data_IF_917256461020
#
_entry.id   IF_917256461020
#
_cell.length_a   1.000
_cell.length_b   1.000
_cell.length_c   1.000
_cell.angle_alpha   90.00
_cell.angle_beta   90.00
_cell.angle_gamma   90.00
#
_symmetry.space_group_name_H-M   'P 1'
#
loop_
_entity.id
_entity.type
_entity.pdbx_description
1 polymer ?
#
# COMPACT_ATOMS: atom_id res chain seq x y z
N UNK A 1 -5.85 -5.75 -9.26
CA UNK A 1 -4.57 -5.48 -9.59
C UNK A 1 -3.95 -4.56 -8.64
N UNK A 2 -3.30 -4.97 -7.99
CA UNK A 2 -2.51 -4.67 -6.54
C UNK A 2 -1.92 -3.35 -6.50
N UNK A 3 -1.87 -2.60 -6.00
CA UNK A 3 -1.42 -1.11 -5.97
C UNK A 3 -0.39 -1.01 -4.44
N UNK A 4 0.62 -1.36 -5.09
CA UNK A 4 1.94 -1.11 -4.13
C UNK A 4 2.63 0.25 -3.91
N UNK A 5 2.31 0.34 -2.46
CA UNK A 5 2.92 1.92 -2.39
C UNK A 5 3.77 1.90 -1.29
N UNK A 6 5.05 2.07 -2.01
CA UNK A 6 5.95 2.63 -1.34
C UNK A 6 6.04 4.09 -0.44
N UNK A 7 5.85 4.43 0.98
CA UNK A 7 5.40 5.86 1.29
C UNK A 7 6.57 6.55 1.42
N UNK A 8 7.57 5.78 1.91
CA UNK A 8 9.31 6.74 1.73
C UNK A 8 10.39 5.56 0.96
N UNK A 9 11.44 5.84 1.03
CA UNK A 9 12.54 5.13 1.06
C UNK A 9 12.69 3.96 0.94
N UNK A 10 12.44 3.86 2.04
CA UNK A 10 12.73 2.60 3.37
C UNK A 10 11.96 1.62 2.56
N UNK A 11 10.72 1.69 2.32
CA UNK A 11 10.04 0.95 2.00
C UNK A 11 10.07 0.29 0.57
N UNK A 12 10.93 1.18 -0.40
CA UNK A 12 11.11 0.97 -1.82
C UNK A 12 11.53 -0.60 -1.84
N UNK A 13 12.73 -1.37 -0.82
CA UNK A 13 13.41 -2.52 -1.56
C UNK A 13 11.84 -3.53 -1.23
N UNK A 14 11.17 -3.12 -0.17
CA UNK A 14 10.10 -4.50 0.11
C UNK A 14 8.71 -4.48 -0.91
N UNK A 15 8.67 -3.17 -1.60
CA UNK A 15 7.49 -3.01 -2.73
C UNK A 15 8.14 -3.70 -3.96
N UNK A 16 9.74 -3.59 -4.60
CA UNK A 16 10.25 -4.43 -5.25
C UNK A 16 10.47 -5.84 -5.40
N UNK A 17 10.39 -6.34 -4.26
CA UNK A 17 10.24 -7.88 -3.97
C UNK A 17 8.81 -8.25 -4.28
N UNK A 18 7.96 -7.22 -3.11
CA UNK A 18 6.41 -7.53 -3.84
C UNK A 18 5.98 -7.71 -5.06
N UNK A 19 6.45 -6.69 -5.83
CA UNK A 19 5.92 -6.95 -6.77
C UNK A 19 6.57 -7.75 -8.04
N UNK A 20 7.80 -8.18 -7.37
CA UNK A 20 8.26 -9.66 -8.01
C UNK A 20 7.39 -10.88 -7.93
N UNK A 21 6.52 -10.91 -6.71
CA UNK A 21 6.14 -12.09 -6.69
C UNK A 21 4.38 -12.06 -7.72
N UNK A 22 4.23 -10.91 -8.09
CA UNK A 22 3.26 -10.99 -8.86
C UNK A 22 3.29 -9.79 -9.75
N UNK A 23 4.36 -9.58 -10.60
CA UNK A 23 4.53 -8.54 -11.68
C UNK A 23 3.31 -8.17 -12.78
N UNK A 24 2.80 -8.92 -13.54
CA UNK A 24 1.35 -8.92 -13.32
C UNK A 24 0.24 -8.16 -13.48
N UNK A 25 0.28 -8.46 -12.23
CA UNK A 25 -1.14 -8.52 -11.48
C UNK A 25 -0.98 -7.06 -10.31
N UNK A 26 0.31 -6.59 -9.92
CA UNK A 26 0.49 -5.16 -9.54
C UNK A 26 1.38 -4.39 -9.52
N UNK A 27 1.25 -3.17 -9.27
CA UNK A 27 2.19 -1.88 -9.95
C UNK A 27 2.49 -1.12 -8.29
N UNK A 28 3.95 -0.70 -8.83
CA UNK A 28 4.42 0.10 -7.68
C UNK A 28 4.28 1.40 -7.60
N UNK A 29 3.77 2.24 -6.89
CA UNK A 29 4.19 3.59 -6.44
C UNK A 29 4.78 4.33 -5.56
N UNK A 30 6.10 4.65 -6.12
CA UNK A 30 7.34 5.33 -5.05
C UNK A 30 7.05 6.57 -4.81
N UNK A 31 6.78 7.12 -3.38
CA UNK A 31 6.54 8.28 -2.96
C UNK A 31 8.16 8.66 -2.20
N UNK A 32 8.56 9.99 -3.06
CA UNK A 32 10.21 10.51 -2.02
C UNK A 32 9.74 11.77 -1.82
N UNK A 33 10.53 12.29 -0.58
CA UNK A 33 10.15 13.80 0.19
C UNK A 33 10.99 14.64 -1.08
N UNK A 34 10.47 15.69 -1.20
CA UNK A 34 10.87 17.18 -1.95
C UNK A 34 10.60 16.53 -3.43
N UNK A 35 9.78 15.41 -3.54
CA UNK A 35 9.01 15.31 -5.08
C UNK A 35 7.82 15.47 -5.34
N UNK A 36 7.53 16.02 -6.91
CA UNK A 36 6.24 16.41 -6.94
C UNK A 36 4.87 14.98 -6.43
N UNK A 37 5.92 13.82 -6.42
CA UNK A 37 4.63 13.00 -5.78
C UNK A 37 4.98 11.88 -4.61
N UNK A 38 4.62 12.51 -3.45
CA UNK A 38 4.78 12.22 -2.18
C UNK A 38 3.65 11.50 -1.75
N UNK A 39 3.89 10.85 -0.38
CA UNK A 39 2.87 9.61 0.07
C UNK A 39 1.62 10.30 -0.02
N UNK A 40 0.70 10.98 -0.50
CA UNK A 40 -0.38 11.77 -0.04
C UNK A 40 -1.00 11.44 -1.91
N UNK A 41 -0.22 12.10 -2.62
CA UNK A 41 -0.17 12.03 -4.27
C UNK A 41 -0.33 10.42 -4.71
N UNK A 42 0.96 9.70 -3.94
CA UNK A 42 1.05 7.92 -4.25
C UNK A 42 -0.21 7.00 -4.09
N UNK A 43 -0.32 7.43 -2.71
CA UNK A 43 -1.73 6.45 -1.87
C UNK A 43 -2.82 7.30 -2.46
N UNK A 44 -3.26 8.03 -3.01
CA UNK A 44 -4.66 8.97 -3.59
C UNK A 44 -4.71 7.89 -4.86
N UNK A 45 -3.56 8.10 -6.18
CA UNK A 45 -3.57 7.73 -7.31
C UNK A 45 -3.72 6.19 -7.22
N UNK A 46 -2.99 5.37 -6.11
CA UNK A 46 -3.43 3.93 -5.85
C UNK A 46 -4.73 3.30 -5.75
N UNK A 47 -5.46 4.34 -4.48
CA UNK A 47 -7.02 3.86 -4.34
C UNK A 47 -7.57 4.56 -5.51
N UNK A 48 -7.31 5.52 -6.54
CA UNK A 48 -8.39 5.68 -7.38
C UNK A 48 -8.04 4.75 -8.86
N UNK A 49 -6.98 3.28 -8.76
CA UNK A 49 -6.75 3.00 -9.76
C UNK A 49 -7.00 1.54 -9.60
N UNK A 50 -6.66 1.07 -7.84
CA UNK A 50 -6.71 -0.48 -7.54
C UNK A 50 -7.54 -0.72 -6.79
N UNK A 51 -8.20 -2.18 -6.62
CA UNK A 51 -9.29 -2.41 -5.09
C UNK A 51 -8.54 -2.85 -4.22
N UNK A 52 -7.22 -3.37 -4.83
CA UNK A 52 -6.18 -3.81 -3.17
C UNK A 52 -5.24 -2.71 -3.94
N UNK A 53 -4.81 -2.19 -2.30
CA UNK A 53 -3.30 -1.19 -1.99
C UNK A 53 -3.06 -1.92 -0.88
N UNK A 54 -1.42 -2.01 -1.05
CA UNK A 54 -0.28 -2.50 0.36
C UNK A 54 0.33 -1.45 -0.01
N UNK A 55 -0.02 -0.50 1.58
CA UNK A 55 0.80 0.59 1.72
C UNK A 55 2.06 -0.02 2.70
N UNK A 56 3.33 0.13 2.08
CA UNK A 56 4.51 -0.12 2.67
C UNK A 56 4.95 0.85 3.54
N UNK A 57 5.21 1.21 4.97
CA UNK A 57 5.03 2.06 5.79
C UNK A 57 4.92 1.98 7.08
N UNK A 58 5.39 2.40 7.95
CA UNK A 58 4.93 2.70 9.76
C UNK A 58 3.62 3.10 9.51
N UNK A 59 2.62 2.16 10.44
CA UNK A 59 1.49 1.76 10.23
C UNK A 59 0.96 3.54 10.96
N UNK A 60 1.58 4.20 11.95
CA UNK A 60 1.20 5.50 12.18
C UNK A 60 0.77 6.78 10.86
N UNK A 61 2.18 6.29 10.10
CA UNK A 61 1.96 7.22 8.68
C UNK A 61 1.12 6.77 7.81
N UNK A 62 0.74 5.59 7.80
CA UNK A 62 -0.54 4.91 6.37
C UNK A 62 -1.67 5.14 6.96
N UNK A 63 -1.86 4.95 8.36
CA UNK A 63 -3.50 5.39 9.29
C UNK A 63 -3.43 7.05 9.39
N UNK A 64 -2.43 7.97 9.11
CA UNK A 64 -2.59 9.51 8.88
C UNK A 64 -2.78 9.98 7.51
N UNK A 65 -2.25 8.79 6.54
CA UNK A 65 -2.17 9.46 5.32
C UNK A 65 -3.97 9.13 4.76
N UNK A 66 -4.61 8.01 5.00
CA UNK A 66 -5.84 7.34 5.35
C UNK A 66 -6.75 8.13 5.40
N UNK A 67 -6.36 9.28 6.63
CA UNK A 67 -7.35 10.15 6.73
C UNK A 67 -7.44 11.39 6.13
N UNK A 68 -6.27 11.64 5.66
CA UNK A 68 -6.18 12.93 4.72
C UNK A 68 -6.49 12.30 3.21
N UNK A 69 -6.29 11.18 2.69
CA UNK A 69 -6.82 10.92 1.47
C UNK A 69 -8.54 10.31 1.37
N UNK A 70 -8.95 10.31 2.51
CA UNK A 70 -10.15 9.48 2.73
C UNK A 70 -11.54 9.63 1.80
N UNK A 71 -10.87 11.06 0.92
CA UNK A 71 -12.23 10.98 -0.19
C UNK A 71 -12.06 10.22 -1.66
N UNK A 72 -10.35 9.76 -1.71
CA UNK A 72 -10.17 8.73 -2.82
C UNK A 72 -10.27 7.52 -2.29
N UNK A 73 -10.41 7.08 -0.88
CA UNK A 73 -11.03 5.51 -0.96
C UNK A 73 -12.07 5.22 -0.82
N UNK A 74 -12.34 4.38 -1.99
CA UNK A 74 -13.74 3.39 -2.44
C UNK A 74 -14.14 2.55 -1.36
N UNK A 75 -15.17 1.97 -0.89
CA UNK A 75 -15.93 1.44 0.34
C UNK A 75 -15.18 -0.02 0.10
N UNK A 76 -15.02 -0.66 -1.20
CA UNK A 76 -14.36 -1.95 -2.11
C UNK A 76 -13.16 -1.86 -2.15
N UNK A 77 -12.61 -0.80 -1.62
CA UNK A 77 -11.25 -0.96 -1.61
C UNK A 77 -10.44 -1.66 -0.68
N UNK A 78 -9.41 -3.14 -0.34
CA UNK A 78 -8.83 -3.67 0.24
C UNK A 78 -7.35 -2.89 0.57
N UNK A 79 -6.95 -2.78 2.30
CA UNK A 79 -5.99 -1.86 2.35
C UNK A 79 -5.02 -2.59 3.23
N UNK A 80 -3.75 -3.01 3.40
CA UNK A 80 -2.83 -3.50 4.18
C UNK A 80 -1.37 -2.52 4.13
N UNK A 81 -1.77 -2.39 5.35
CA UNK A 81 -0.35 -1.79 5.65
C UNK A 81 0.74 -3.04 6.23
N UNK A 82 2.13 -2.74 5.61
CA UNK A 82 3.45 -3.26 6.01
C UNK A 82 4.39 -2.87 6.11
N UNK A 83 4.77 -2.99 7.29
CA UNK A 83 5.90 -2.65 7.66
C UNK A 83 7.36 -2.69 6.80
N UNK A 84 8.29 -1.67 6.67
CA UNK A 84 9.39 -1.83 5.59
C UNK A 84 10.15 -3.12 5.80
N UNK A 85 10.16 -3.52 6.92
CA UNK A 85 10.78 -4.61 7.21
C UNK A 85 10.20 -5.98 7.15
N UNK A 86 8.83 -5.78 6.69
CA UNK A 86 8.16 -6.87 7.06
C UNK A 86 7.76 -7.85 8.08
N UNK A 87 8.00 -6.90 9.64
CA UNK A 87 8.11 -7.48 10.57
C UNK A 87 6.46 -7.53 10.86
N UNK A 88 5.58 -6.84 10.60
CA UNK A 88 4.05 -5.96 10.86
C UNK A 88 3.65 -6.01 9.15
N UNK A 89 2.30 -7.08 8.86
CA UNK A 89 1.18 -7.00 8.09
C UNK A 89 -0.10 -7.03 8.99
N UNK A 90 -0.72 -5.79 8.59
CA UNK A 90 -1.87 -5.48 9.38
C UNK A 90 -3.02 -4.53 8.50
N UNK A 91 -3.75 -5.70 8.41
CA UNK A 91 -5.43 -5.09 7.29
C UNK A 91 -5.97 -3.70 8.06
N UNK A 92 -6.06 -2.90 7.19
CA UNK A 92 -6.63 -1.46 7.30
C UNK A 92 -8.26 -1.58 7.13
N UNK A 93 -8.45 -2.72 6.75
CA UNK A 93 -10.03 -2.81 5.72
C UNK A 93 -10.24 -4.11 6.56
N UNK A 94 -11.37 -4.69 6.12
CA UNK A 94 -11.97 -5.95 6.35
C UNK A 94 -12.58 -6.47 5.20
N UNK A 95 -12.36 -7.21 3.83
CA UNK A 95 -12.49 -7.14 2.80
C UNK A 95 -12.49 -8.90 2.65
N UNK A 96 -13.38 -10.07 2.36
CA UNK A 96 -12.87 -10.96 2.14
C UNK A 96 -11.71 -11.49 1.59
N UNK A 97 -11.47 -10.54 0.52
CA UNK A 97 -9.77 -10.84 -0.31
C UNK A 97 -8.54 -10.32 0.52
N UNK A 98 -9.11 -9.37 1.80
CA UNK A 98 -7.88 -9.25 2.85
C UNK A 98 -7.38 -10.03 3.86
N UNK A 99 -8.02 -11.15 3.82
CA UNK A 99 -7.09 -12.10 4.74
C UNK A 99 -6.35 -12.96 3.63
N UNK A 100 -6.53 -12.72 2.93
CA UNK A 100 -5.74 -13.66 1.82
C UNK A 100 -4.41 -12.99 1.58
N UNK A 101 -4.75 -11.77 0.78
CA UNK A 101 -3.69 -11.10 0.46
C UNK A 101 -2.42 -10.80 1.74
N UNK A 102 -3.35 -10.54 3.23
CA UNK A 102 -2.40 -11.13 3.93
C UNK A 102 -1.31 -12.13 4.71
N UNK A 103 -2.08 -13.21 4.02
CA UNK A 103 -1.39 -14.40 4.22
C UNK A 103 -0.43 -14.56 3.43
N UNK A 104 -0.80 -14.15 1.92
CA UNK A 104 -0.05 -13.71 1.19
C UNK A 104 1.89 -13.25 1.35
N UNK A 105 1.52 -12.03 1.95
CA UNK A 105 2.69 -11.25 2.22
C UNK A 105 3.39 -11.14 3.32
N UNK A 106 2.46 -12.69 4.25
CA UNK A 106 3.49 -12.94 5.75
C UNK A 106 3.91 -13.98 5.24
N UNK A 107 3.92 -14.68 4.33
CA UNK A 107 4.56 -16.43 3.99
C UNK A 107 6.31 -15.79 3.07
#
# INVERSE_FOLDING_TARGET
MIGLVAIYEPGHPLADELHALWPDSSRVHRASRGSIFQAPEAMGLAFGLHHQVIAVGSLATVVHLLADVHPALRRDTDVLCVDPQRRWVIPLTHGDSTEELTREVEA
#
